data_IF_079096578014
#
_entry.id   IF_079096578014
#
_cell.length_a   1.000
_cell.length_b   1.000
_cell.length_c   1.000
_cell.angle_alpha   90.00
_cell.angle_beta   90.00
_cell.angle_gamma   90.00
#
_symmetry.space_group_name_H-M   'P 1'
#
loop_
_entity.id
_entity.type
_entity.pdbx_description
1 polymer ?
#
# COMPACT_ATOMS: atom_id res chain seq x y z
N UNK A 1 -10.35 -12.45 -3.95
CA UNK A 1 -10.78 -10.96 -3.65
C UNK A 1 -9.80 -10.19 -3.30
N UNK A 2 -8.27 -10.40 -3.04
CA UNK A 2 -6.97 -9.33 -3.42
C UNK A 2 -6.65 -9.21 -4.25
N UNK A 3 -6.81 -10.23 -5.73
CA UNK A 3 -6.50 -9.64 -6.78
C UNK A 3 -7.35 -8.69 -7.22
N UNK A 4 -8.50 -8.70 -7.42
CA UNK A 4 -9.73 -7.70 -7.53
C UNK A 4 -9.39 -6.34 -7.05
N UNK A 5 -8.91 -6.06 -5.35
CA UNK A 5 -8.75 -5.08 -4.48
C UNK A 5 -7.33 -4.77 -4.85
N UNK A 6 -6.27 -5.16 -5.72
CA UNK A 6 -4.93 -4.95 -6.25
C UNK A 6 -5.13 -4.22 -7.63
N UNK A 7 -6.11 -4.97 -8.18
CA UNK A 7 -6.56 -4.89 -9.92
C UNK A 7 -7.41 -3.02 -9.91
N UNK A 8 -7.81 -3.23 -8.44
CA UNK A 8 -8.82 -1.59 -8.74
C UNK A 8 -8.33 -0.60 -7.87
N UNK A 9 -6.90 -0.58 -7.48
CA UNK A 9 -6.17 0.39 -6.74
C UNK A 9 -6.78 0.38 -5.24
N UNK A 10 -7.46 -0.62 -4.64
CA UNK A 10 -7.83 0.06 -3.69
C UNK A 10 -6.94 -0.08 -2.39
N UNK A 11 -7.33 0.64 -1.49
CA UNK A 11 -6.52 0.33 -0.03
C UNK A 11 -7.40 -0.85 0.89
N UNK A 12 -6.03 -1.92 0.67
CA UNK A 12 -6.12 -3.22 1.64
C UNK A 12 -5.18 -3.39 2.61
N UNK A 13 -5.26 -4.25 3.31
CA UNK A 13 -4.41 -5.42 3.67
C UNK A 13 -4.66 -6.04 4.59
N UNK A 14 -4.18 -7.39 4.11
CA UNK A 14 -4.64 -8.84 4.24
C UNK A 14 -3.68 -9.34 5.49
N UNK A 15 -3.82 -10.52 6.22
CA UNK A 15 -3.18 -10.94 7.41
C UNK A 15 -3.89 -12.38 7.71
N UNK A 16 -3.29 -13.54 7.77
CA UNK A 16 -3.90 -14.93 7.95
C UNK A 16 -2.40 -16.10 8.25
N UNK A 17 -3.01 -16.55 9.25
CA UNK A 17 -2.34 -17.61 9.53
C UNK A 17 -3.09 -19.08 10.01
N UNK A 18 -2.50 -20.41 9.97
CA UNK A 18 -3.21 -21.42 10.10
C UNK A 18 -3.41 -22.09 11.02
N UNK A 19 -3.49 -21.32 12.13
CA UNK A 19 -3.78 -21.59 14.06
C UNK A 19 -5.15 -21.80 13.61
N UNK A 20 -5.98 -22.54 14.59
CA UNK A 20 -6.93 -22.76 14.91
C UNK A 20 -7.64 -21.10 15.27
N UNK A 21 -9.02 -21.19 15.46
CA UNK A 21 -10.29 -19.94 15.54
C UNK A 21 -9.84 -19.78 17.04
N UNK A 22 -9.36 -19.67 17.91
CA UNK A 22 -8.42 -19.38 18.74
C UNK A 22 -7.36 -18.20 18.59
N UNK A 23 -6.65 -18.49 17.39
CA UNK A 23 -5.11 -18.13 16.82
C UNK A 23 -5.52 -16.65 15.92
N UNK A 24 -6.77 -16.31 16.10
CA UNK A 24 -7.26 -15.50 14.53
C UNK A 24 -6.63 -13.92 14.73
N UNK A 25 -6.72 -13.80 16.34
CA UNK A 25 -6.38 -12.65 17.10
C UNK A 25 -4.74 -12.05 16.58
N UNK A 26 -4.09 -13.09 16.53
CA UNK A 26 -2.44 -12.79 15.95
C UNK A 26 -2.77 -11.82 14.96
N UNK A 27 -3.14 -12.84 13.65
CA UNK A 27 -3.28 -11.88 12.02
C UNK A 27 -3.92 -10.63 12.29
N UNK A 28 -4.91 -10.58 13.25
CA UNK A 28 -5.62 -9.21 13.07
C UNK A 28 -4.84 -7.94 14.35
N UNK A 29 -4.21 -8.70 14.64
CA UNK A 29 -2.81 -7.54 16.14
C UNK A 29 -2.12 -7.47 14.62
N UNK A 30 -1.26 -7.75 13.84
CA UNK A 30 -0.85 -6.93 12.93
C UNK A 30 -1.45 -5.99 11.84
N UNK A 31 -2.48 -6.10 11.73
CA UNK A 31 -3.75 -5.38 10.89
C UNK A 31 -4.23 -4.04 11.95
N UNK A 32 -4.17 -4.42 13.19
CA UNK A 32 -4.46 -3.40 14.02
C UNK A 32 -3.24 -2.19 14.54
N UNK A 33 -2.06 -3.43 14.33
CA UNK A 33 -0.55 -2.68 14.27
C UNK A 33 -0.32 -1.33 13.34
N UNK A 34 -0.36 -1.93 11.94
CA UNK A 34 0.00 -1.40 11.09
C UNK A 34 -1.20 0.07 10.23
N UNK A 35 -2.58 -0.89 10.39
CA UNK A 35 -3.88 0.11 9.69
C UNK A 35 -4.96 0.08 10.92
N UNK A 36 -4.92 0.46 11.96
CA UNK A 36 -5.50 1.24 13.19
C UNK A 36 -6.87 1.92 12.11
N UNK A 37 -7.82 1.69 12.92
CA UNK A 37 -8.64 2.35 12.23
C UNK A 37 -8.98 4.05 11.56
N UNK A 38 -8.43 4.88 12.72
CA UNK A 38 -8.13 6.20 13.27
C UNK A 38 -7.48 6.83 12.12
N UNK A 39 -6.68 6.09 10.59
CA UNK A 39 -5.96 6.54 9.84
C UNK A 39 -7.03 6.74 8.58
N UNK A 40 -7.98 5.57 8.84
CA UNK A 40 -9.27 6.08 7.50
C UNK A 40 -9.85 7.06 7.96
N UNK A 41 -9.62 8.10 7.75
CA UNK A 41 -10.52 9.44 7.87
C UNK A 41 -11.68 10.09 6.57
N UNK A 42 -12.73 10.31 7.29
CA UNK A 42 -13.81 10.54 6.38
C UNK A 42 -13.40 11.81 5.54
N UNK A 43 -12.59 12.45 5.93
CA UNK A 43 -12.12 13.99 5.59
C UNK A 43 -10.21 13.88 5.20
N UNK A 44 -9.77 12.91 5.02
CA UNK A 44 -8.75 12.78 4.86
C UNK A 44 -8.56 11.71 3.51
N UNK A 45 -7.53 11.65 2.94
CA UNK A 45 -6.94 10.93 1.68
C UNK A 45 -5.90 9.79 2.47
N UNK A 46 -5.73 8.57 1.91
CA UNK A 46 -4.69 7.90 1.84
C UNK A 46 -4.06 7.46 0.74
N UNK A 47 -2.38 6.90 0.94
CA UNK A 47 -2.06 5.74 0.15
C UNK A 47 -2.58 4.69 0.20
N UNK A 48 -3.47 4.23 -1.14
CA UNK A 48 -3.63 2.84 -1.24
C UNK A 48 -1.81 1.85 -1.54
N UNK A 49 -1.68 1.57 -1.11
CA UNK A 49 -0.61 -0.01 -1.57
C UNK A 49 -1.09 -1.46 -2.09
N UNK A 50 0.05 -1.35 -2.69
CA UNK A 50 -0.36 -2.86 -4.04
C UNK A 50 1.00 -3.05 -4.38
N UNK A 51 0.82 -4.47 -4.93
CA UNK A 51 1.92 -5.03 -5.40
C UNK A 51 3.39 -4.96 -4.51
N UNK A 52 3.27 -5.01 -3.25
CA UNK A 52 4.47 -4.91 -2.55
C UNK A 52 5.23 -6.27 -2.76
N UNK A 53 6.61 -5.84 -3.34
CA UNK A 53 7.36 -7.21 -3.32
C UNK A 53 7.90 -8.40 -2.32
N UNK A 54 7.86 -7.65 -1.22
CA UNK A 54 7.92 -8.25 0.33
C UNK A 54 6.32 -9.07 0.86
N UNK A 55 5.45 -9.05 -0.09
CA UNK A 55 3.77 -9.54 0.10
C UNK A 55 4.11 -11.75 -0.03
N UNK A 56 3.40 -11.66 0.76
CA UNK A 56 3.41 -13.49 1.11
C UNK A 56 3.27 -14.18 0.31
N UNK A 57 2.86 -15.16 -0.08
CA UNK A 57 2.30 -15.98 -0.79
C UNK A 57 0.94 -16.83 -0.03
N UNK A 58 -0.10 -16.52 -0.27
CA UNK A 58 -1.06 -16.78 0.25
C UNK A 58 -1.18 -18.28 -0.85
N UNK A 59 -1.00 -18.78 -1.35
CA UNK A 59 -1.29 -19.89 -2.42
C UNK A 59 -2.65 -20.01 -3.20
N UNK A 60 -2.91 -20.89 -4.40
CA UNK A 60 -3.72 -20.80 -5.18
C UNK A 60 -5.20 -21.55 -4.98
N UNK A 61 -5.17 -22.14 -3.36
CA UNK A 61 -6.22 -23.44 -2.93
C UNK A 61 -5.49 -24.44 -2.73
N UNK A 62 -4.32 -24.75 -3.69
CA UNK A 62 -3.88 -26.25 -3.18
C UNK A 62 -3.07 -26.13 -1.31
N UNK A 63 -3.90 -27.02 -0.72
CA UNK A 63 -2.88 -26.71 0.82
C UNK A 63 -2.04 -26.97 0.44
N UNK A 64 -0.69 -27.39 -0.53
CA UNK A 64 0.60 -27.35 -0.22
C UNK A 64 0.93 -25.88 -0.44
N UNK A 65 0.44 -25.24 -1.72
CA UNK A 65 0.79 -24.08 -1.81
C UNK A 65 0.20 -22.99 -1.13
N UNK A 66 1.65 -22.28 -0.98
CA UNK A 66 1.40 -21.04 -0.33
C UNK A 66 2.43 -21.07 1.30
N UNK A 67 2.11 -19.69 1.72
CA UNK A 67 2.77 -19.47 3.29
C UNK A 67 1.71 -19.82 4.24
N UNK A 68 1.95 -20.74 5.07
CA UNK A 68 0.76 -20.80 6.18
C UNK A 68 0.33 -19.86 7.51
N UNK A 69 1.57 -18.62 7.25
CA UNK A 69 1.11 -17.74 8.04
C UNK A 69 2.17 -15.98 7.47
N UNK A 70 1.50 -15.00 6.70
CA UNK A 70 1.77 -14.12 5.85
C UNK A 70 0.64 -13.37 5.95
N UNK A 71 1.04 -11.94 5.23
CA UNK A 71 0.22 -10.76 4.72
C UNK A 71 0.51 -10.16 3.53
N UNK A 72 -0.79 -9.08 2.88
CA UNK A 72 -0.61 -8.80 1.68
C UNK A 72 -0.82 -7.49 2.20
N UNK A 73 0.70 -6.24 1.39
CA UNK A 73 0.53 -4.77 2.31
C UNK A 73 0.79 -4.96 3.58
N UNK A 74 1.82 -5.40 4.28
CA UNK A 74 1.72 -4.87 6.34
C UNK A 74 2.55 -4.36 6.13
N UNK A 75 3.05 -4.08 7.34
CA UNK A 75 4.35 -3.19 7.75
C UNK A 75 4.30 -1.56 7.72
N UNK A 76 2.92 -0.73 6.71
CA UNK A 76 2.87 0.47 5.98
C UNK A 76 2.65 1.48 7.18
N UNK A 77 3.81 2.46 7.41
CA UNK A 77 3.07 3.85 8.13
C UNK A 77 2.98 4.81 6.97
N UNK A 78 1.76 5.94 7.23
CA UNK A 78 2.26 6.86 6.38
C UNK A 78 1.83 8.05 7.04
N UNK A 79 1.90 9.23 6.69
CA UNK A 79 1.47 11.09 7.28
C UNK A 79 1.88 11.69 6.08
N UNK A 80 1.64 13.22 6.84
CA UNK A 80 2.24 13.83 6.17
C UNK A 80 1.49 14.25 4.60
N UNK A 81 0.03 14.02 4.71
CA UNK A 81 -0.77 13.80 3.69
C UNK A 81 -0.92 15.40 3.20
N UNK A 82 -0.74 15.46 1.75
CA UNK A 82 -0.99 16.83 0.93
C UNK A 82 -1.78 16.21 0.36
N UNK A 83 -2.95 16.90 -0.08
CA UNK A 83 -4.23 17.18 -0.81
C UNK A 83 -4.86 18.25 -1.48
N UNK A 84 -4.32 18.64 -2.19
CA UNK A 84 -4.57 19.32 -3.09
C UNK A 84 -5.03 20.08 -4.45
N UNK A 85 -5.63 21.10 -5.13
CA UNK A 85 -5.91 20.89 -6.49
C UNK A 85 -4.37 20.64 -7.32
N UNK A 86 -4.37 19.84 -8.19
CA UNK A 86 -3.23 19.14 -8.90
C UNK A 86 -1.78 18.57 -8.13
N UNK A 87 -2.39 18.67 -6.87
CA UNK A 87 -0.88 17.80 -6.34
C UNK A 87 -1.64 16.96 -4.89
N UNK A 88 -0.72 15.99 -4.68
CA UNK A 88 -0.76 15.05 -3.61
C UNK A 88 0.35 14.59 -3.41
N UNK A 89 0.63 14.12 -2.24
CA UNK A 89 2.35 13.96 -1.71
C UNK A 89 1.73 13.20 0.10
N UNK A 90 2.51 12.24 -0.29
CA UNK A 90 2.48 11.62 1.39
C UNK A 90 4.19 11.14 1.78
N UNK A 91 3.90 10.94 2.87
CA UNK A 91 5.73 10.24 3.59
C UNK A 91 5.33 8.67 4.06
N UNK A 92 5.53 8.09 3.93
CA UNK A 92 5.36 6.96 4.15
C UNK A 92 6.47 6.06 4.49
N UNK A 93 6.82 4.68 5.54
CA UNK A 93 7.96 3.60 5.97
C UNK A 93 7.20 2.60 5.48
N UNK A 94 8.07 1.64 5.78
CA UNK A 94 7.62 0.31 5.96
C UNK A 94 8.53 -0.86 7.25
N UNK A 95 7.94 -1.27 8.10
CA UNK A 95 8.69 -1.49 9.37
C UNK A 95 8.97 -3.23 9.11
N UNK A 96 8.49 -3.83 7.77
CA UNK A 96 9.06 -5.04 7.53
C UNK A 96 10.80 -5.16 6.55
N UNK A 97 10.78 -4.58 5.93
CA UNK A 97 11.81 -4.67 4.71
C UNK A 97 13.32 -3.92 5.56
N UNK A 98 13.23 -5.44 5.33
CA UNK A 98 15.15 -5.53 5.77
C UNK A 98 16.14 -4.74 4.86
N UNK A 99 15.48 -4.54 3.22
CA UNK A 99 16.43 -3.97 2.42
C UNK A 99 15.91 -3.15 1.54
N UNK A 100 15.80 -3.51 0.59
CA UNK A 100 15.12 -2.57 -0.88
C UNK A 100 13.76 -3.68 -0.99
N UNK A 101 12.56 -2.70 -1.26
CA UNK A 101 11.20 -3.48 -1.40
C UNK A 101 10.96 -2.29 -2.55
N UNK A 102 9.85 -2.94 -3.50
CA UNK A 102 9.13 -2.45 -4.09
C UNK A 102 7.20 -1.88 -3.72
N UNK A 103 6.64 -1.06 -4.02
CA UNK A 103 5.30 -1.04 -4.22
C UNK A 103 5.26 0.04 -5.03
N UNK A 104 3.26 -0.58 -5.79
CA UNK A 104 2.47 0.50 -5.97
C UNK A 104 2.07 1.63 -4.89
N UNK A 105 1.57 2.85 -5.40
CA UNK A 105 0.81 3.91 -4.36
C UNK A 105 0.03 4.57 -5.14
N UNK A 106 -1.48 4.07 -5.04
CA UNK A 106 -2.47 5.23 -5.64
C UNK A 106 -2.79 5.89 -4.65
N UNK A 107 -3.22 6.99 -4.67
CA UNK A 107 -4.02 8.19 -3.83
C UNK A 107 -5.34 7.71 -3.97
N UNK A 108 -5.91 7.64 -2.39
CA UNK A 108 -7.64 7.01 -2.49
C UNK A 108 -7.88 8.32 -1.78
N UNK A 109 -9.24 8.12 -1.90
CA UNK A 109 -10.20 8.97 -1.07
C UNK A 109 -9.87 10.32 -1.15
N UNK A 110 -9.14 10.96 -2.09
CA UNK A 110 -9.14 12.26 -2.69
C UNK A 110 -10.07 13.64 -2.22
N UNK A 111 -9.97 15.03 -1.66
CA UNK A 111 -10.96 15.73 -1.10
C UNK A 111 -10.54 16.63 -2.62
N UNK A 112 -9.56 16.86 -2.64
CA UNK A 112 -8.88 18.22 -3.78
C UNK A 112 -8.44 17.04 -4.91
N UNK A 113 -7.57 16.87 -4.66
CA UNK A 113 -6.66 16.00 -5.80
C UNK A 113 -7.44 14.85 -6.43
N UNK A 114 -8.05 15.28 -8.14
CA UNK A 114 -9.17 14.99 -8.59
C UNK A 114 -8.55 14.75 -10.28
N UNK A 115 -7.47 14.16 -10.16
CA UNK A 115 -7.32 14.39 -11.88
C UNK A 115 -8.32 13.34 -12.39
N UNK A 116 -8.36 13.69 -13.84
CA UNK A 116 -9.34 13.58 -14.73
C UNK A 116 -8.96 12.40 -15.52
N UNK A 117 -9.67 11.18 -16.17
CA UNK A 117 -8.97 10.24 -16.77
C UNK A 117 -8.05 10.86 -17.88
N UNK A 118 -6.84 10.21 -18.35
CA UNK A 118 -5.75 10.90 -19.07
C UNK A 118 -5.23 11.86 -18.89
N UNK A 119 -5.29 12.14 -17.82
CA UNK A 119 -4.46 13.12 -17.32
C UNK A 119 -2.88 12.42 -16.90
N UNK A 120 -1.51 13.54 -17.50
CA UNK A 120 -0.24 13.43 -17.36
C UNK A 120 -0.10 13.41 -15.91
N UNK A 121 0.53 12.89 -14.76
CA UNK A 121 0.78 13.71 -13.87
C UNK A 121 2.84 12.88 -13.54
N UNK A 122 3.06 13.88 -13.13
CA UNK A 122 4.88 13.59 -12.48
C UNK A 122 4.60 13.29 -11.15
N UNK A 123 5.51 12.08 -10.84
CA UNK A 123 5.74 11.80 -9.67
C UNK A 123 7.15 11.92 -9.04
N UNK A 124 7.74 12.70 -7.78
CA UNK A 124 9.28 12.34 -7.45
C UNK A 124 8.69 11.96 -6.22
N UNK A 125 9.92 10.93 -6.42
CA UNK A 125 10.03 10.01 -4.42
C UNK A 125 11.63 10.86 -4.49
N UNK A 126 12.68 10.75 -2.76
CA UNK A 126 13.18 10.24 -2.63
C UNK A 126 14.31 9.36 -2.83
N UNK A 127 13.74 8.41 -3.50
CA UNK A 127 14.35 7.17 -3.70
C UNK A 127 14.83 6.71 -5.05
N UNK A 128 13.51 7.35 -5.89
CA UNK A 128 13.69 6.74 -7.27
C UNK A 128 13.68 8.22 -8.12
N UNK A 129 13.84 8.02 -9.57
CA UNK A 129 14.05 9.13 -10.74
C UNK A 129 12.58 9.74 -10.60
N UNK A 130 12.43 10.67 -11.03
CA UNK A 130 10.69 11.13 -11.37
C UNK A 130 10.25 10.05 -12.56
N UNK A 131 9.20 9.91 -12.20
CA UNK A 131 8.34 9.08 -13.36
C UNK A 131 7.00 10.07 -13.55
N UNK A 132 6.65 10.12 -14.88
CA UNK A 132 5.25 9.87 -15.62
C UNK A 132 4.34 9.21 -15.97
N UNK A 133 3.25 9.04 -15.18
CA UNK A 133 1.82 8.56 -15.63
C UNK A 133 0.83 9.26 -15.59
N UNK A 134 -0.38 8.17 -16.24
CA UNK A 134 -1.31 8.64 -16.58
C UNK A 134 -2.59 7.78 -15.99
N UNK A 135 -3.47 9.16 -15.14
CA UNK A 135 -4.82 8.66 -14.84
C UNK A 135 -5.71 7.53 -15.42
N UNK A 136 -5.52 6.73 -14.82
CA UNK A 136 -6.48 5.69 -15.61
C UNK A 136 -7.92 6.05 -16.00
N UNK A 137 -8.57 5.15 -16.46
CA UNK A 137 -10.59 5.69 -17.11
C UNK A 137 -10.97 5.72 -15.19
N UNK A 138 -10.61 5.37 -14.28
CA UNK A 138 -11.43 5.95 -12.87
C UNK A 138 -10.78 7.48 -12.64
N UNK A 139 -9.91 8.31 -13.30
CA UNK A 139 -8.62 9.31 -12.51
C UNK A 139 -8.12 8.86 -11.67
N UNK A 140 -7.79 7.69 -11.23
CA UNK A 140 -6.60 6.73 -10.68
C UNK A 140 -5.14 6.78 -11.42
N UNK A 141 -4.08 7.51 -10.16
CA UNK A 141 -2.92 8.03 -10.79
C UNK A 141 -2.23 7.11 -9.56
N UNK A 142 -1.44 5.84 -10.47
CA UNK A 142 -1.00 5.09 -9.45
C UNK A 142 0.95 5.10 -9.70
N UNK A 143 1.93 5.59 -9.12
CA UNK A 143 3.10 5.41 -8.89
C UNK A 143 3.32 3.74 -8.73
N UNK A 144 3.71 2.98 -10.28
CA UNK A 144 4.44 1.67 -9.70
C UNK A 144 5.46 1.58 -9.83
N UNK A 145 5.91 0.00 -8.87
CA UNK A 145 7.11 -0.04 -8.41
C UNK A 145 8.11 0.78 -7.84
N UNK A 146 7.41 1.58 -6.70
CA UNK A 146 8.43 2.97 -6.08
C UNK A 146 8.81 2.09 -5.01
N UNK A 147 10.63 2.20 -4.77
CA UNK A 147 11.31 2.00 -3.98
C UNK A 147 11.35 2.64 -2.85
N UNK A 148 10.95 1.47 -1.58
CA UNK A 148 11.30 1.78 -0.19
C UNK A 148 12.61 0.82 0.21
N UNK A 149 13.18 1.68 1.54
CA UNK A 149 14.15 0.58 1.48
C UNK A 149 14.14 0.93 3.11
N UNK A 150 14.80 0.11 3.68
CA UNK A 150 14.91 0.27 5.52
C UNK A 150 15.75 1.36 5.63
N UNK A 151 15.62 2.46 6.32
CA UNK A 151 16.38 3.32 7.00
C UNK A 151 18.03 2.49 7.74
N UNK A 152 18.95 3.71 6.62
CA UNK A 152 19.84 2.85 7.33
C UNK A 152 20.26 3.80 8.71
N UNK A 153 19.93 2.88 9.50
CA UNK A 153 20.46 3.24 11.29
C UNK A 153 22.15 3.81 11.06
N UNK A 154 21.76 5.43 11.54
CA UNK A 154 23.07 6.07 11.58
C UNK A 154 24.05 5.21 12.44
N UNK A 155 25.47 4.93 12.01
CA UNK A 155 26.08 4.23 12.50
C UNK A 155 26.19 4.63 14.02
#
# INVERSE_FOLDING_TARGET
MVHVLTAGHHGFAFSWNNGDHGEGGQAMGLINKYYPAEKFRKNESFPAFGNSSIDQQMGDGDPAAGELVGGINLGFHWGQIVDETGRWSVRFSNDLVAGEMTVDVTPRHCQQFKPQPGHMMRWKSSLDDEVTTTADRQGLVTDARLICSSAKKPF
#
